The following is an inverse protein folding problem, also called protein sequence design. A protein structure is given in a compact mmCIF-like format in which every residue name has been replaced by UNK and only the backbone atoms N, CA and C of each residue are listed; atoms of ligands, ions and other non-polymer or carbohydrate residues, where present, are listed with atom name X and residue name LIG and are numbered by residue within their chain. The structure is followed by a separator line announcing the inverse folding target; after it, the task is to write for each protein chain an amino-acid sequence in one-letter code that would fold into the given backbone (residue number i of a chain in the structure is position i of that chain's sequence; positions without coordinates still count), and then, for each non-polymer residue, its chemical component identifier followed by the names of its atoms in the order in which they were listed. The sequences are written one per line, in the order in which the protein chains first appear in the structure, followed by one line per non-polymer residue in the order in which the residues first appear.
data_IF_001989070988
#
_entry.id   IF_001989070988
#
_cell.length_a   1.000
_cell.length_b   1.000
_cell.length_c   1.000
_cell.angle_alpha   90.00
_cell.angle_beta   90.00
_cell.angle_gamma   90.00
#
_symmetry.space_group_name_H-M   'P 1'
#
loop_
_entity.id
_entity.type
_entity.pdbx_description
1 polymer ?
#
# COMPACT_ATOMS: atom_id res chain seq x y z
N UNK A 1 -42.74 9.90 -23.79
CA UNK A 1 -42.97 9.98 -21.78
C UNK A 1 -41.56 8.64 -22.34
N UNK A 2 -40.99 8.71 -20.92
CA UNK A 2 -39.14 8.56 -21.12
C UNK A 2 -38.88 7.42 -21.47
N UNK A 3 -37.59 7.00 -22.63
CA UNK A 3 -36.83 6.12 -22.80
C UNK A 3 -35.78 6.64 -22.06
N UNK A 4 -35.08 6.52 -21.75
CA UNK A 4 -33.57 6.62 -21.61
C UNK A 4 -32.89 6.19 -20.02
N UNK A 5 -32.42 4.94 -20.69
CA UNK A 5 -31.57 4.97 -19.03
C UNK A 5 -30.71 3.13 -19.44
N UNK A 6 -29.45 3.44 -20.09
CA UNK A 6 -28.48 1.85 -19.53
C UNK A 6 -27.23 2.81 -19.07
N UNK A 7 -26.73 3.43 -18.20
CA UNK A 7 -25.17 3.74 -18.16
C UNK A 7 -24.79 2.69 -16.87
N UNK A 8 -26.08 1.93 -16.20
CA UNK A 8 -25.47 1.19 -14.78
C UNK A 8 -25.77 -0.26 -15.04
N UNK A 9 -25.78 -0.63 -16.13
CA UNK A 9 -26.17 -2.34 -16.54
C UNK A 9 -24.14 -2.45 -16.66
N UNK A 10 -23.49 -2.08 -15.71
CA UNK A 10 -21.94 -3.86 -16.41
C UNK A 10 -21.37 -3.48 -14.98
N UNK A 11 -22.19 -3.12 -13.79
CA UNK A 11 -21.20 -3.49 -12.06
C UNK A 11 -20.89 -4.88 -12.12
N UNK A 12 -19.93 -5.39 -12.49
CA UNK A 12 -18.67 -6.59 -12.46
C UNK A 12 -17.83 -6.33 -13.81
N UNK A 13 -16.81 -6.09 -13.52
CA UNK A 13 -15.32 -6.17 -14.36
C UNK A 13 -15.31 -4.21 -14.08
N UNK A 14 -15.02 -3.62 -12.89
CA UNK A 14 -14.59 -1.91 -13.07
C UNK A 14 -12.86 -2.43 -12.78
N UNK A 15 -11.91 -2.61 -13.75
CA UNK A 15 -10.68 -2.47 -13.24
C UNK A 15 -11.02 -1.14 -13.90
N UNK A 16 -11.21 -0.12 -13.21
CA UNK A 16 -10.50 1.40 -13.78
C UNK A 16 -9.12 1.85 -13.84
N UNK A 17 -9.21 2.00 -15.23
CA UNK A 17 -7.48 2.34 -16.23
C UNK A 17 -6.98 3.49 -15.25
N UNK A 18 -6.63 3.54 -13.97
CA UNK A 18 -5.44 4.78 -13.57
C UNK A 18 -4.52 4.41 -14.59
N UNK A 19 -3.76 6.28 -15.03
CA UNK A 19 -3.02 6.54 -16.16
C UNK A 19 -1.53 5.86 -15.68
N UNK A 20 -0.87 5.21 -16.33
CA UNK A 20 0.34 4.45 -15.97
C UNK A 20 1.33 5.72 -15.33
N UNK A 21 1.61 5.86 -14.24
CA UNK A 21 2.89 6.43 -13.94
C UNK A 21 4.25 5.56 -14.49
N UNK A 22 5.57 6.73 -15.15
CA UNK A 22 6.37 6.33 -15.74
C UNK A 22 6.90 5.73 -14.67
N UNK A 23 7.21 4.06 -15.28
CA UNK A 23 8.10 3.22 -14.31
C UNK A 23 9.50 3.68 -13.58
N UNK A 24 9.36 3.16 -12.11
CA UNK A 24 10.58 3.74 -11.54
C UNK A 24 11.21 2.70 -11.38
N UNK A 25 12.55 2.83 -10.45
CA UNK A 25 13.43 2.31 -10.59
C UNK A 25 13.03 0.79 -9.95
N UNK A 26 12.38 0.53 -9.24
CA UNK A 26 11.65 -0.80 -8.51
C UNK A 26 10.25 -1.58 -9.46
N UNK A 27 9.61 -0.75 -9.99
CA UNK A 27 8.52 -1.34 -11.57
C UNK A 27 10.17 -1.68 -12.52
N UNK A 28 11.05 -1.30 -13.03
CA UNK A 28 11.83 -1.92 -14.23
C UNK A 28 12.54 -2.75 -13.44
N UNK A 29 12.97 -2.97 -11.96
CA UNK A 29 13.59 -4.30 -11.45
C UNK A 29 12.70 -5.25 -11.50
N UNK A 30 11.28 -5.15 -10.46
CA UNK A 30 9.60 -6.29 -10.95
C UNK A 30 9.87 -6.61 -12.55
N UNK A 31 9.71 -5.82 -13.66
CA UNK A 31 10.10 -6.40 -15.04
C UNK A 31 10.99 -7.37 -15.15
N UNK A 32 11.79 -6.80 -15.18
CA UNK A 32 13.57 -8.01 -15.26
C UNK A 32 13.23 -8.65 -14.67
N UNK A 33 12.89 -8.42 -13.77
CA UNK A 33 12.52 -9.81 -13.00
C UNK A 33 11.65 -11.13 -13.20
N UNK A 34 10.93 -10.98 -14.22
CA UNK A 34 9.48 -11.70 -14.35
C UNK A 34 10.25 -13.06 -15.37
N UNK A 35 11.43 -12.94 -15.73
CA UNK A 35 12.54 -14.09 -16.34
C UNK A 35 12.54 -15.07 -15.28
N UNK A 36 13.40 -14.53 -14.35
CA UNK A 36 13.73 -15.21 -13.35
C UNK A 36 11.91 -16.26 -12.49
N UNK A 37 11.17 -15.46 -12.95
CA UNK A 37 9.88 -16.36 -11.93
C UNK A 37 9.63 -17.22 -12.98
N UNK A 38 9.45 -17.19 -13.87
CA UNK A 38 9.29 -17.51 -15.71
C UNK A 38 10.24 -19.05 -15.67
N UNK A 39 11.41 -18.92 -15.56
CA UNK A 39 12.61 -19.73 -15.61
C UNK A 39 12.56 -20.56 -14.14
N UNK A 40 12.06 -20.43 -12.82
CA UNK A 40 11.53 -20.74 -11.57
C UNK A 40 10.62 -21.80 -12.32
N UNK A 41 9.50 -21.51 -12.50
CA UNK A 41 8.32 -21.94 -13.09
C UNK A 41 8.42 -23.00 -13.75
N UNK A 42 9.37 -22.95 -14.77
CA UNK A 42 9.46 -24.14 -15.66
C UNK A 42 10.44 -25.05 -15.31
N UNK A 43 10.59 -24.81 -14.08
CA UNK A 43 11.30 -25.89 -13.32
C UNK A 43 10.94 -26.29 -12.10
N UNK A 44 9.90 -25.59 -11.72
CA UNK A 44 9.14 -26.20 -10.44
C UNK A 44 7.52 -25.71 -10.96
N UNK A 45 7.01 -26.75 -11.36
CA UNK A 45 5.62 -26.47 -12.11
C UNK A 45 4.24 -26.27 -10.65
N UNK A 46 3.57 -25.17 -10.60
CA UNK A 46 2.80 -25.06 -9.58
C UNK A 46 1.24 -25.56 -10.00
N UNK A 47 1.11 -26.96 -10.72
CA UNK A 47 -0.04 -27.18 -10.99
C UNK A 47 -0.71 -26.27 -11.85
N UNK A 48 -2.46 -25.47 -11.30
CA UNK A 48 -3.21 -24.80 -12.09
C UNK A 48 -2.58 -23.25 -12.17
N UNK A 49 -1.93 -22.80 -11.23
CA UNK A 49 -0.95 -21.53 -11.47
C UNK A 49 -0.03 -21.29 -12.58
N UNK A 50 -0.29 -20.35 -12.99
CA UNK A 50 0.71 -20.16 -14.34
C UNK A 50 1.24 -19.01 -14.28
N UNK A 51 1.47 -18.29 -15.21
CA UNK A 51 2.08 -16.80 -15.63
C UNK A 51 0.51 -16.60 -15.99
N UNK A 52 -0.25 -17.06 -16.83
CA UNK A 52 -1.52 -16.90 -17.95
C UNK A 52 -2.70 -17.02 -16.83
N UNK A 53 -2.67 -18.12 -15.72
CA UNK A 53 -3.73 -18.04 -14.90
C UNK A 53 -3.72 -17.24 -13.98
N UNK A 54 -2.42 -16.83 -13.48
CA UNK A 54 -2.43 -16.06 -12.39
C UNK A 54 -3.26 -14.65 -12.69
N UNK A 55 -3.83 -13.69 -11.83
CA UNK A 55 -4.53 -12.52 -12.27
C UNK A 55 -3.40 -11.56 -12.64
N UNK A 56 -3.24 -11.26 -14.36
CA UNK A 56 -2.53 -10.17 -14.53
C UNK A 56 -3.18 -8.83 -14.86
N UNK A 57 -2.28 -7.68 -14.80
CA UNK A 57 -2.10 -6.57 -15.30
C UNK A 57 -1.70 -5.95 -16.88
N UNK A 58 -2.17 -6.19 -17.73
CA UNK A 58 -1.85 -5.84 -19.17
C UNK A 58 -1.11 -4.85 -19.68
N UNK A 59 0.02 -4.22 -21.04
CA UNK A 59 0.80 -3.69 -21.42
C UNK A 59 0.18 -3.26 -23.07
N UNK A 60 0.17 -2.01 -23.59
CA UNK A 60 -1.01 -1.92 -24.92
C UNK A 60 -0.37 -2.73 -26.06
N UNK A 61 0.60 -3.31 -26.20
CA UNK A 61 1.11 -3.96 -27.21
C UNK A 61 0.86 -5.30 -27.08
N UNK A 62 0.48 -5.39 -26.55
CA UNK A 62 -0.07 -6.95 -26.12
C UNK A 62 -1.33 -6.73 -25.82
N UNK A 63 -1.74 -5.60 -26.34
CA UNK A 63 -3.81 -5.48 -26.16
C UNK A 63 -4.31 -6.11 -27.89
N UNK A 64 -5.42 -7.00 -27.73
CA UNK A 64 -5.37 -6.95 -29.29
C UNK A 64 -6.12 -6.14 -29.85
N UNK A 65 -6.33 -5.75 -30.96
CA UNK A 65 -6.77 -4.91 -31.91
C UNK A 65 -8.16 -4.02 -31.12
N UNK A 66 -9.33 -5.40 -30.39
CA UNK A 66 -10.53 -4.83 -30.27
C UNK A 66 -10.41 -3.86 -29.01
N UNK A 67 -9.29 -4.47 -27.86
CA UNK A 67 -8.96 -3.89 -26.96
C UNK A 67 -8.72 -2.28 -27.19
N UNK A 68 -7.25 -2.47 -27.81
CA UNK A 68 -6.63 -1.11 -28.27
C UNK A 68 -7.90 -0.25 -29.27
N UNK A 69 -8.79 -0.36 -29.83
CA UNK A 69 -9.82 0.19 -30.38
C UNK A 69 -11.09 0.14 -29.20
N UNK A 70 -11.37 -0.25 -27.98
CA UNK A 70 -12.10 -0.10 -27.20
C UNK A 70 -11.31 1.20 -26.25
N UNK A 71 -10.54 1.41 -26.05
CA UNK A 71 -9.43 2.41 -25.70
C UNK A 71 -9.40 3.28 -26.39
N UNK A 72 -9.32 3.36 -27.89
CA UNK A 72 -9.13 4.39 -28.37
C UNK A 72 -10.67 5.25 -28.78
N UNK A 73 -11.18 4.66 -28.29
CA UNK A 73 -13.40 4.76 -28.72
C UNK A 73 -13.22 5.79 -27.25
N UNK A 74 -12.85 4.99 -25.87
CA UNK A 74 -12.85 5.47 -24.61
C UNK A 74 -12.27 7.33 -24.59
N UNK A 75 -11.09 7.26 -25.44
CA UNK A 75 -9.90 8.79 -25.26
C UNK A 75 -10.77 9.44 -26.04
N UNK A 76 -11.24 9.10 -27.54
CA UNK A 76 -12.43 10.30 -28.35
C UNK A 76 -13.27 10.53 -27.60
N UNK A 77 -14.21 9.56 -26.93
CA UNK A 77 -15.22 10.15 -26.29
C UNK A 77 -14.71 10.97 -25.08
N UNK A 78 -13.90 10.80 -24.33
CA UNK A 78 -13.63 12.10 -23.52
C UNK A 78 -13.26 13.39 -23.77
N UNK A 79 -12.59 13.39 -25.49
CA UNK A 79 -12.40 14.16 -26.21
C UNK A 79 -13.89 15.46 -26.97
N UNK A 80 -14.70 14.14 -26.73
CA UNK A 80 -15.54 14.39 -27.68
C UNK A 80 -17.15 15.56 -26.31
N UNK A 81 -16.79 15.06 -25.08
CA UNK A 81 -17.53 15.92 -24.33
C UNK A 81 -16.90 17.00 -23.38
N UNK A 82 -17.78 18.21 -23.29
CA UNK A 82 -17.25 19.59 -22.77
C UNK A 82 -16.70 19.30 -21.57
N UNK A 83 -15.37 20.17 -21.26
CA UNK A 83 -14.94 20.65 -20.27
C UNK A 83 -15.20 21.03 -19.10
N UNK A 84 -14.75 20.35 -17.68
CA UNK A 84 -15.40 20.91 -16.38
C UNK A 84 -14.82 22.29 -15.60
N UNK A 85 -13.68 22.28 -15.94
CA UNK A 85 -12.48 23.34 -15.28
C UNK A 85 -12.90 24.05 -16.10
N UNK A 86 -13.39 24.53 -16.84
CA UNK A 86 -13.70 25.88 -17.72
C UNK A 86 -13.39 27.07 -17.17
N UNK A 87 -13.54 27.14 -15.77
CA UNK A 87 -13.36 28.14 -15.07
C UNK A 87 -11.86 28.12 -13.84
N UNK A 88 -11.33 27.34 -13.86
CA UNK A 88 -9.94 27.21 -13.18
C UNK A 88 -8.83 26.77 -14.49
N UNK A 89 -9.15 26.84 -15.58
CA UNK A 89 -8.77 26.15 -16.55
C UNK A 89 -9.12 26.97 -18.18
N UNK A 90 -9.24 28.15 -18.44
CA UNK A 90 -10.04 28.71 -19.46
C UNK A 90 -9.43 27.65 -21.07
N UNK A 91 -8.52 27.10 -20.65
CA UNK A 91 -8.38 26.91 -21.96
C UNK A 91 -8.44 25.17 -22.07
N UNK A 92 -8.69 24.62 -21.18
CA UNK A 92 -9.96 23.08 -21.39
C UNK A 92 -10.83 23.25 -21.93
N UNK A 93 -11.19 22.47 -22.91
CA UNK A 93 -11.83 22.43 -23.63
C UNK A 93 -13.27 20.91 -24.00
N UNK A 94 -12.57 20.06 -23.62
CA UNK A 94 -12.48 18.68 -23.68
C UNK A 94 -12.68 18.11 -22.63
N UNK A 95 -13.10 17.18 -21.51
CA UNK A 95 -13.25 16.20 -20.31
C UNK A 95 -11.51 16.05 -21.01
N UNK A 96 -11.04 15.34 -21.70
CA UNK A 96 -9.56 14.86 -22.11
C UNK A 96 -8.71 16.16 -21.24
N UNK A 97 -9.23 17.41 -21.61
CA UNK A 97 -8.36 18.51 -21.50
C UNK A 97 -8.09 19.10 -20.02
N UNK A 98 -9.42 18.60 -19.31
CA UNK A 98 -9.77 18.85 -17.71
C UNK A 98 -8.75 18.02 -17.17
N UNK A 99 -8.28 16.69 -17.64
CA UNK A 99 -6.97 15.09 -16.92
C UNK A 99 -5.41 16.28 -17.62
N UNK A 100 -5.83 17.38 -18.62
CA UNK A 100 -4.04 17.97 -19.07
C UNK A 100 -3.93 19.23 -17.94
N UNK A 101 -5.31 19.52 -17.41
CA UNK A 101 -5.31 20.88 -16.51
C UNK A 101 -5.38 20.23 -15.26
N UNK A 102 -5.42 19.03 -14.97
CA UNK A 102 -5.58 18.69 -13.01
C UNK A 102 -4.08 18.30 -13.53
N UNK A 103 -3.47 17.44 -14.51
CA UNK A 103 -1.93 17.42 -14.17
C UNK A 103 -1.24 18.66 -14.02
N UNK A 104 -1.22 19.74 -14.72
CA UNK A 104 -0.08 21.05 -14.95
C UNK A 104 -0.31 21.10 -13.54
N UNK A 105 -1.42 21.70 -12.93
CA UNK A 105 -1.93 22.00 -11.59
C UNK A 105 -1.40 21.15 -10.53
N UNK A 106 -1.06 19.71 -11.15
CA UNK A 106 -0.37 18.66 -9.82
C UNK A 106 1.02 18.25 -10.09
N UNK A 107 1.85 18.79 -11.59
CA UNK A 107 2.84 18.22 -11.30
C UNK A 107 4.11 18.52 -10.01
N UNK A 108 3.50 20.48 -9.89
CA UNK A 108 4.61 20.00 -8.49
C UNK A 108 4.61 19.14 -6.96
N UNK A 109 3.17 18.29 -7.45
CA UNK A 109 2.81 18.07 -5.78
C UNK A 109 3.15 16.47 -6.19
N UNK A 110 2.98 15.97 -7.84
CA UNK A 110 3.12 14.44 -7.86
C UNK A 110 4.48 14.16 -8.81
N UNK A 111 5.60 14.88 -8.64
CA UNK A 111 6.81 14.26 -8.70
C UNK A 111 7.77 14.75 -7.86
N UNK A 112 7.41 14.96 -5.79
CA UNK A 112 7.92 14.45 -5.15
C UNK A 112 7.11 15.43 -3.67
N UNK A 113 7.25 14.41 -2.67
CA UNK A 113 7.42 15.22 -1.33
C UNK A 113 5.27 15.57 -0.98
N UNK A 114 4.44 15.49 -1.60
CA UNK A 114 3.36 15.82 -1.06
C UNK A 114 2.11 14.49 -1.05
N UNK A 115 2.33 13.36 -0.07
CA UNK A 115 1.32 12.28 0.30
C UNK A 115 0.23 13.09 0.59
N UNK A 116 -0.28 13.99 0.95
CA UNK A 116 -1.79 14.62 1.45
C UNK A 116 -2.34 14.94 0.00
N UNK A 117 -1.86 15.15 -0.90
CA UNK A 117 -2.46 15.42 -2.14
C UNK A 117 -2.47 14.34 -3.42
N UNK A 118 -1.81 12.73 -2.78
CA UNK A 118 -1.63 11.55 -3.66
C UNK A 118 -2.60 11.33 -4.09
N UNK A 119 -3.67 10.56 -4.95
CA UNK A 119 -4.84 9.96 -5.29
C UNK A 119 -5.16 8.85 -4.01
N UNK A 120 -4.24 8.50 -2.97
CA UNK A 120 -4.69 7.89 -2.24
C UNK A 120 -5.63 8.45 -0.78
N UNK A 121 -4.79 9.72 -0.98
CA UNK A 121 -5.26 11.04 0.57
C UNK A 121 -5.62 12.35 -0.11
N UNK A 122 -5.87 12.35 -1.11
CA UNK A 122 -6.23 14.01 -1.59
C UNK A 122 -8.03 14.32 -1.08
N UNK A 123 -8.92 13.38 -0.61
CA UNK A 123 -9.95 13.24 -0.15
C UNK A 123 -11.34 13.56 -1.07
N UNK A 124 -10.63 12.74 -2.16
CA UNK A 124 -12.11 12.69 -3.22
C UNK A 124 -12.54 11.47 -2.75
N UNK A 125 -13.93 11.39 -3.28
CA UNK A 125 -14.67 10.10 -3.72
C UNK A 125 -13.91 8.59 -3.98
N UNK A 126 -12.80 8.88 -4.65
CA UNK A 126 -11.97 7.49 -5.08
C UNK A 126 -10.87 6.87 -4.08
N UNK A 127 -10.73 8.16 -3.11
CA UNK A 127 -9.81 8.32 -2.19
C UNK A 127 -9.50 7.19 -0.72
N UNK A 128 -8.72 6.62 -0.44
CA UNK A 128 -8.48 6.21 1.15
C UNK A 128 -9.23 7.42 2.18
N UNK A 129 -10.10 8.04 1.87
CA UNK A 129 -10.69 9.51 2.77
C UNK A 129 -9.42 10.46 2.68
N UNK A 130 -9.25 11.72 2.82
CA UNK A 130 -8.16 12.74 3.47
C UNK A 130 -7.44 12.77 4.08
N UNK A 131 -6.77 13.36 4.42
CA UNK A 131 -5.93 14.55 5.53
C UNK A 131 -7.04 14.81 6.80
N UNK A 132 -6.70 14.20 8.23
CA UNK A 132 -7.34 15.25 9.15
C UNK A 132 -7.36 16.25 9.73
N UNK A 133 -8.30 16.90 9.89
CA UNK A 133 -8.74 18.29 10.62
C UNK A 133 -7.22 18.66 11.48
N UNK A 134 -6.71 19.91 10.78
CA UNK A 134 -5.16 20.16 11.61
C UNK A 134 -5.77 20.49 13.19
N UNK A 135 -5.04 20.03 13.73
CA UNK A 135 -4.63 19.85 15.85
C UNK A 135 -3.04 19.96 16.01
N UNK A 136 -3.09 20.96 16.70
CA UNK A 136 -1.36 20.88 17.29
C UNK A 136 -1.55 19.77 18.08
N UNK A 137 -0.21 18.73 17.66
CA UNK A 137 0.64 17.91 18.20
C UNK A 137 1.92 17.81 18.32
N UNK A 138 2.79 17.13 18.86
CA UNK A 138 3.85 16.88 19.01
C UNK A 138 4.71 15.79 18.19
N UNK A 139 4.02 15.45 17.15
CA UNK A 139 4.46 14.65 16.48
C UNK A 139 4.42 12.97 16.85
N UNK A 140 5.12 12.21 16.03
CA UNK A 140 5.41 10.79 16.69
C UNK A 140 6.49 10.35 16.60
N UNK A 141 6.64 9.88 18.37
CA UNK A 141 7.48 9.57 19.17
C UNK A 141 8.11 8.60 18.40
N UNK A 142 9.32 8.11 18.56
CA UNK A 142 9.97 6.74 18.06
C UNK A 142 10.93 5.98 18.91
N UNK A 143 10.12 5.38 20.11
CA UNK A 143 11.15 4.52 21.09
C UNK A 143 12.47 3.73 20.49
N UNK A 144 13.49 4.25 20.68
CA UNK A 144 14.29 3.65 20.98
C UNK A 144 15.73 4.21 20.02
N UNK A 145 15.33 5.20 18.91
CA UNK A 145 15.89 5.85 18.57
C UNK A 145 16.66 7.53 19.19
N UNK A 146 17.81 7.71 18.39
CA UNK A 146 18.68 8.59 18.89
C UNK A 146 18.12 9.78 18.43
N UNK A 147 18.52 11.16 18.96
CA UNK A 147 17.96 12.32 18.68
C UNK A 147 18.82 12.64 17.60
N UNK A 148 18.60 13.55 16.45
CA UNK A 148 16.58 13.67 16.29
C UNK A 148 15.63 13.23 15.87
N UNK A 149 16.01 11.98 15.56
CA UNK A 149 15.15 10.69 14.66
C UNK A 149 14.03 10.00 15.79
N UNK A 150 14.39 10.23 17.12
CA UNK A 150 13.36 9.83 17.97
C UNK A 150 12.10 10.90 18.38
N UNK A 151 11.45 11.37 17.32
CA UNK A 151 10.19 12.31 16.62
C UNK A 151 10.17 12.63 15.54
N UNK A 152 9.03 11.93 14.53
CA UNK A 152 8.99 12.76 13.33
C UNK A 152 7.99 13.62 13.37
N UNK A 153 8.23 14.83 12.89
CA UNK A 153 7.59 16.18 13.16
C UNK A 153 6.28 15.75 12.47
N UNK A 154 5.55 16.50 13.29
CA UNK A 154 3.75 16.62 13.06
C UNK A 154 3.65 17.02 11.68
N UNK A 155 2.74 16.81 10.91
CA UNK A 155 2.39 17.73 9.92
C UNK A 155 1.09 18.51 9.86
N UNK A 156 0.31 18.42 8.85
CA UNK A 156 -1.17 19.48 8.62
C UNK A 156 -2.03 18.90 9.20
N UNK A 157 -2.29 17.41 9.61
CA UNK A 157 -3.75 16.62 10.57
C UNK A 157 -3.71 17.15 11.98
N UNK A 158 -3.64 15.18 12.38
CA UNK A 158 -3.86 15.38 13.76
C UNK A 158 -5.44 15.24 14.11
N UNK A 159 -6.44 15.76 13.49
CA UNK A 159 -7.85 15.33 13.98
C UNK A 159 -8.47 14.32 12.91
N UNK A 160 -10.45 14.34 13.07
CA UNK A 160 -11.00 13.88 12.48
C UNK A 160 -10.56 13.76 10.98
N UNK A 161 -10.73 12.82 9.91
CA UNK A 161 -10.71 12.89 8.29
C UNK A 161 -11.83 13.93 8.20
N UNK A 162 -11.51 14.34 7.42
CA UNK A 162 -13.15 15.46 6.75
C UNK A 162 -13.78 15.25 5.67
N UNK A 163 -13.00 14.39 4.80
CA UNK A 163 -13.33 14.18 3.02
C UNK A 163 -13.23 12.56 3.10
N UNK A 164 -14.25 12.83 1.55
CA UNK A 164 -13.33 11.23 1.65
C UNK A 164 -14.71 10.34 1.96
N UNK A 165 -14.65 8.87 1.65
CA UNK A 165 -15.61 8.15 1.78
C UNK A 165 -15.83 7.66 3.16
N UNK A 166 -14.27 7.61 3.71
CA UNK A 166 -14.59 6.95 5.40
C UNK A 166 -14.68 8.58 6.28
N UNK A 167 -14.92 9.36 5.95
CA UNK A 167 -14.84 10.56 6.86
C UNK A 167 -15.86 10.43 8.22
N UNK A 168 -17.12 9.44 7.89
CA UNK A 168 -18.09 8.89 8.86
C UNK A 168 -17.85 7.52 9.50
N UNK A 169 -16.35 6.94 9.13
CA UNK A 169 -16.08 5.62 9.29
C UNK A 169 -15.51 5.90 11.10
N UNK A 170 -16.44 5.01 12.04
CA UNK A 170 -15.82 4.84 13.22
C UNK A 170 -14.86 4.00 13.65
N UNK A 171 -13.63 4.16 13.92
CA UNK A 171 -12.95 3.27 14.79
C UNK A 171 -13.25 3.07 16.61
N UNK A 172 -13.46 1.49 16.64
CA UNK A 172 -14.20 0.72 17.08
C UNK A 172 -13.34 0.40 18.36
N UNK A 173 -12.07 -0.62 18.06
CA UNK A 173 -11.06 -1.09 18.97
C UNK A 173 -9.70 0.17 19.25
N UNK A 174 -8.67 -0.31 19.98
CA UNK A 174 -8.03 0.43 20.40
C UNK A 174 -8.08 2.04 21.68
N UNK A 175 -7.49 2.63 21.92
CA UNK A 175 -6.01 2.48 21.30
C UNK A 175 -4.50 1.55 21.98
N UNK A 176 -3.69 1.36 21.58
CA UNK A 176 -2.90 0.73 22.49
C UNK A 176 -1.79 1.44 22.78
N UNK A 177 -0.86 1.70 21.83
CA UNK A 177 0.06 2.44 21.63
C UNK A 177 -0.18 4.25 20.66
N UNK A 178 -1.20 4.80 21.22
CA UNK A 178 -1.69 5.95 20.47
C UNK A 178 -0.07 6.89 20.16
N UNK A 179 -0.09 7.73 19.16
CA UNK A 179 0.83 8.60 18.55
C UNK A 179 0.12 10.23 19.20
N UNK A 180 -1.35 9.91 19.15
CA UNK A 180 -2.13 11.25 19.62
C UNK A 180 -2.55 10.91 20.84
N UNK A 181 -3.17 12.39 21.33
CA UNK A 181 -3.94 12.30 22.63
C UNK A 181 -5.11 12.11 22.53
N UNK A 182 -5.54 10.63 22.37
CA UNK A 182 -6.96 10.04 22.14
C UNK A 182 -7.92 9.61 23.19
N UNK A 183 -9.23 9.14 23.49
CA UNK A 183 -9.43 8.51 24.75
C UNK A 183 -9.11 6.96 24.49
N UNK A 184 -8.47 7.09 25.90
CA UNK A 184 -8.16 5.64 26.26
C UNK A 184 -9.23 4.48 26.29
N UNK A 185 -8.79 3.44 25.25
CA UNK A 185 -9.87 2.35 25.88
C UNK A 185 -10.28 1.64 27.21
N UNK A 186 -11.05 1.75 27.38
CA UNK A 186 -11.82 0.97 28.88
C UNK A 186 -11.11 -0.41 28.81
N UNK A 187 -10.68 -1.27 28.08
CA UNK A 187 -9.57 -2.11 28.47
C UNK A 187 -8.74 -1.75 27.95
N UNK A 188 -7.41 -2.59 29.29
CA UNK A 188 -6.03 -2.45 28.64
C UNK A 188 -5.37 -2.73 27.77
N UNK A 189 -6.15 -4.08 27.48
CA UNK A 189 -5.37 -4.63 25.71
C UNK A 189 -6.14 -3.99 24.73
N UNK A 190 -7.01 -3.17 24.96
CA UNK A 190 -7.27 -2.20 23.42
C UNK A 190 -8.73 -2.72 22.86
N UNK A 191 -9.14 -3.81 23.14
CA UNK A 191 -10.36 -4.85 22.74
C UNK A 191 -11.55 -4.42 23.34
N UNK A 192 -11.87 -3.30 24.29
CA UNK A 192 -12.49 -2.67 24.26
C UNK A 192 -13.63 -1.87 23.09
N UNK A 193 -15.07 -2.00 23.83
CA UNK A 193 -15.74 -0.93 22.08
C UNK A 193 -15.34 0.76 22.54
N UNK A 194 -14.83 1.25 21.79
CA UNK A 194 -14.28 2.42 22.21
C UNK A 194 -14.19 3.28 20.92
N UNK A 195 -15.68 3.83 20.21
CA UNK A 195 -15.88 4.20 19.16
C UNK A 195 -15.15 5.69 18.97
N UNK A 196 -15.04 5.93 17.72
CA UNK A 196 -14.53 7.22 17.61
C UNK A 196 -14.04 7.71 15.88
N UNK A 197 -13.99 8.93 15.96
CA UNK A 197 -13.54 9.18 14.33
C UNK A 197 -12.70 8.70 14.17
N UNK A 198 -11.89 8.45 12.77
CA UNK A 198 -10.73 7.93 12.20
C UNK A 198 -10.13 9.24 12.28
N UNK A 199 -8.35 9.35 12.44
CA UNK A 199 -8.02 10.46 12.39
C UNK A 199 -6.62 10.48 11.76
N UNK A 200 -6.20 11.09 10.74
CA UNK A 200 -4.68 11.38 10.20
C UNK A 200 -3.61 12.55 10.30
N UNK A 201 -2.73 12.42 10.03
CA UNK A 201 -1.57 13.27 9.79
C UNK A 201 -0.85 13.00 8.71
N UNK A 202 -1.48 13.31 7.94
CA UNK A 202 -0.73 12.77 6.69
C UNK A 202 0.50 13.22 6.50
N UNK A 203 1.65 12.69 6.47
CA UNK A 203 2.44 12.92 7.07
C UNK A 203 4.23 13.07 6.16
N UNK A 204 4.38 13.80 5.53
CA UNK A 204 5.21 14.03 4.16
C UNK A 204 7.05 13.50 5.05
N UNK A 205 6.87 14.11 6.47
CA UNK A 205 8.52 13.76 6.66
C UNK A 205 8.80 12.25 6.96
N UNK A 206 7.81 11.83 7.15
CA UNK A 206 7.69 10.01 7.17
C UNK A 206 7.64 9.37 6.22
N UNK A 207 7.33 10.18 4.31
CA UNK A 207 6.81 9.80 3.55
C UNK A 207 8.16 9.62 2.90
N UNK A 208 9.35 9.82 3.46
CA UNK A 208 10.67 11.10 2.94
C UNK A 208 11.80 9.61 2.71
N UNK A 209 11.34 8.57 3.29
CA UNK A 209 12.24 7.10 3.40
C UNK A 209 11.12 6.27 2.85
N UNK A 210 10.37 6.46 2.17
CA UNK A 210 8.93 5.38 1.21
C UNK A 210 9.05 5.64 -0.53
N UNK A 211 10.69 6.28 -0.71
CA UNK A 211 10.89 6.24 -1.93
C UNK A 211 11.19 5.24 -3.01
N UNK A 212 11.08 5.33 -4.29
CA UNK A 212 11.61 4.71 -5.12
C UNK A 212 13.18 3.68 -4.80
N UNK A 213 14.28 5.07 -4.72
CA UNK A 213 15.78 4.82 -4.21
C UNK A 213 15.52 3.85 -3.10
N UNK A 214 14.75 4.06 -1.79
CA UNK A 214 14.82 3.57 -0.60
C UNK A 214 14.47 2.06 -0.55
N UNK A 215 13.24 1.96 -1.26
CA UNK A 215 12.98 0.68 -1.63
C UNK A 215 13.80 -0.21 -2.33
N UNK A 216 14.42 0.16 -3.70
CA UNK A 216 15.41 -0.40 -4.19
C UNK A 216 16.08 -0.86 -3.64
N UNK A 217 17.03 0.01 -2.99
CA UNK A 217 18.15 -0.44 -1.81
C UNK A 217 17.77 -1.07 -0.96
N UNK A 218 16.12 -1.06 -0.50
CA UNK A 218 16.20 -2.24 0.40
C UNK A 218 16.03 -3.44 -0.42
N UNK A 219 15.77 -3.55 -1.14
CA UNK A 219 15.49 -5.11 -2.43
C UNK A 219 17.05 -5.36 -2.67
N UNK A 220 18.09 -4.37 -3.04
CA UNK A 220 18.77 -5.03 -3.96
C UNK A 220 20.44 -5.22 -2.90
N UNK A 221 19.92 -4.78 -1.89
CA UNK A 221 21.65 -4.62 -0.80
C UNK A 221 21.29 -5.57 0.34
N UNK A 222 20.15 -6.28 0.45
CA UNK A 222 19.73 -7.01 1.67
C UNK A 222 19.49 -8.45 1.09
N UNK A 223 20.44 -9.47 0.98
CA UNK A 223 20.98 -10.61 -0.10
C UNK A 223 19.89 -11.57 1.13
N UNK A 224 19.77 -11.65 2.50
CA UNK A 224 19.41 -12.40 3.02
C UNK A 224 17.74 -11.83 4.05
N UNK A 225 16.89 -12.75 4.18
CA UNK A 225 15.82 -12.48 4.77
C UNK A 225 15.80 -11.54 6.31
N UNK A 226 17.17 -11.73 7.21
CA UNK A 226 17.63 -11.15 7.95
C UNK A 226 17.51 -9.60 8.16
N UNK A 227 18.12 -9.36 7.29
CA UNK A 227 18.49 -7.94 6.94
C UNK A 227 17.25 -7.26 6.05
N UNK A 228 16.84 -8.21 5.25
CA UNK A 228 16.20 -7.55 4.57
C UNK A 228 14.59 -6.99 5.35
N UNK A 229 14.34 -8.13 6.36
CA UNK A 229 13.18 -7.64 7.10
C UNK A 229 13.26 -6.37 8.56
N UNK A 230 14.40 -6.70 8.66
CA UNK A 230 15.26 -5.53 10.02
C UNK A 230 15.19 -4.45 9.27
N UNK A 231 15.60 -4.38 7.76
CA UNK A 231 16.16 -2.91 6.84
C UNK A 231 14.46 -2.05 6.43
N UNK A 232 13.31 -3.56 6.40
CA UNK A 232 12.07 -2.94 6.02
C UNK A 232 11.51 -2.12 7.06
N UNK A 233 11.35 -3.29 8.44
CA UNK A 233 10.80 -3.16 9.77
C UNK A 233 11.46 -1.35 10.31
N UNK A 234 12.40 -1.42 10.18
CA UNK A 234 13.00 -0.38 10.82
C UNK A 234 14.37 -0.81 11.49
N UNK A 235 15.76 -0.01 11.47
CA UNK A 235 16.20 0.15 12.42
C UNK A 235 16.45 1.32 13.35
N UNK A 236 15.53 0.94 14.19
CA UNK A 236 15.52 2.40 15.52
C UNK A 236 16.49 2.95 16.02
N UNK A 237 17.02 2.03 16.12
CA UNK A 237 18.35 2.68 17.08
C UNK A 237 19.50 2.70 16.42
N UNK A 238 19.27 3.25 15.13
CA UNK A 238 20.01 3.59 14.13
C UNK A 238 19.90 4.64 13.82
N UNK A 239 18.11 5.41 14.05
CA UNK A 239 17.45 6.26 13.64
C UNK A 239 16.96 6.37 12.23
N UNK A 240 16.68 5.04 11.48
CA UNK A 240 16.07 4.44 10.69
C UNK A 240 15.01 3.85 10.69
N UNK A 241 13.87 4.20 10.38
CA UNK A 241 12.66 4.07 10.43
C UNK A 241 11.98 2.55 9.07
N UNK A 242 12.64 2.69 8.52
CA UNK A 242 12.48 1.29 7.10
C UNK A 242 11.07 2.05 6.16
N UNK A 243 10.91 1.23 5.68
CA UNK A 243 9.56 1.69 4.13
C UNK A 243 7.94 1.02 4.92
N UNK A 244 8.71 -0.05 6.22
CA UNK A 244 6.90 -0.37 7.01
C UNK A 244 6.82 0.77 7.89
N UNK A 245 7.55 1.39 8.67
CA UNK A 245 7.12 2.18 9.63
C UNK A 245 7.09 3.49 8.54
N UNK A 246 7.39 3.57 8.34
CA UNK A 246 7.57 4.68 7.31
C UNK A 246 6.26 5.25 6.63
N UNK A 247 5.76 3.96 5.53
CA UNK A 247 4.40 3.93 5.28
C UNK A 247 3.49 4.02 6.43
N UNK A 248 3.20 3.12 7.49
CA UNK A 248 2.02 3.89 8.92
C UNK A 248 1.97 5.03 8.98
N UNK A 249 3.29 5.53 9.42
CA UNK A 249 3.71 6.53 9.90
C UNK A 249 3.37 8.05 8.84
N UNK A 250 3.54 7.39 7.63
CA UNK A 250 3.02 8.67 6.45
C UNK A 250 1.75 8.40 6.53
N UNK A 251 0.30 7.66 7.13
CA UNK A 251 -1.01 8.26 7.34
C UNK A 251 -0.96 8.70 8.53
N UNK A 252 -0.29 8.34 9.83
CA UNK A 252 -0.41 8.88 11.21
C UNK A 252 -1.73 8.79 12.04
N UNK A 253 -1.71 9.49 12.76
CA UNK A 253 -3.00 9.26 13.62
C UNK A 253 -3.42 8.58 14.56
N UNK A 254 -4.93 7.98 14.34
CA UNK A 254 -5.75 7.26 15.15
C UNK A 254 -6.69 6.29 13.92
N UNK A 255 -6.35 4.97 13.76
CA UNK A 255 -5.27 3.97 14.35
C UNK A 255 -3.94 3.77 13.09
N UNK A 256 -3.93 4.27 12.57
CA UNK A 256 -2.88 4.47 11.18
C UNK A 256 -1.70 4.74 12.14
N UNK A 257 -1.27 5.50 13.10
CA UNK A 257 0.09 5.95 13.85
C UNK A 257 -0.05 4.62 15.41
N UNK A 258 -0.81 3.65 15.07
CA UNK A 258 -0.43 2.88 16.56
C UNK A 258 -0.12 1.33 15.90
N UNK A 259 0.76 1.09 16.81
CA UNK A 259 1.45 -0.07 15.94
C UNK A 259 0.27 -1.21 15.74
N UNK A 260 -0.20 -1.28 16.86
CA UNK A 260 -0.91 -2.81 17.18
C UNK A 260 -2.48 -2.38 16.72
N UNK A 261 -2.74 -1.21 16.34
CA UNK A 261 -4.62 -1.32 15.74
C UNK A 261 -4.74 -0.66 14.40
N UNK A 262 -3.23 -0.24 13.61
CA UNK A 262 -3.15 0.44 12.28
C UNK A 262 -4.13 -0.33 11.34
N UNK A 263 -4.35 -1.63 11.55
CA UNK A 263 -5.02 -1.90 10.04
C UNK A 263 -6.54 -1.39 10.50
N UNK A 264 -7.14 -0.40 11.50
CA UNK A 264 -8.27 -0.40 11.61
C UNK A 264 -8.35 1.13 10.44
N UNK A 265 -7.25 1.66 10.01
CA UNK A 265 -7.28 2.69 8.86
C UNK A 265 -7.42 1.71 7.42
N UNK A 266 -7.70 2.25 6.47
CA UNK A 266 -8.28 1.64 5.56
C UNK A 266 -7.21 1.40 4.77
N UNK A 267 -6.39 2.79 4.76
CA UNK A 267 -5.11 2.78 4.26
C UNK A 267 -3.65 1.48 4.23
N UNK A 268 -3.88 0.87 5.37
CA UNK A 268 -3.52 -0.86 5.91
C UNK A 268 -3.24 -1.86 4.44
N UNK A 269 -4.38 -1.66 3.92
CA UNK A 269 -4.38 -3.05 3.40
C UNK A 269 -3.68 -2.33 1.69
N UNK A 270 -3.71 -1.22 1.47
CA UNK A 270 -2.99 -0.99 0.38
C UNK A 270 -1.01 -0.93 0.39
N UNK A 271 -1.15 0.23 2.37
CA UNK A 271 0.35 -0.23 2.14
C UNK A 271 1.14 -1.86 2.17
N UNK A 272 0.05 -2.87 2.61
CA UNK A 272 0.53 -4.16 3.06
C UNK A 272 0.85 -4.87 1.71
N UNK A 273 -0.21 -4.19 0.81
CA UNK A 273 0.19 -5.11 -0.33
C UNK A 273 1.48 -4.49 -1.24
N UNK A 274 2.15 -3.27 -0.59
CA UNK A 274 3.08 -2.63 -1.69
C UNK A 274 4.32 -3.45 -0.58
N UNK A 275 4.68 -3.73 0.58
CA UNK A 275 4.79 -4.25 1.17
C UNK A 275 5.48 -6.11 0.94
N UNK A 276 3.95 -6.85 0.86
CA UNK A 276 4.10 -7.75 -0.55
C UNK A 276 4.58 -7.72 -1.48
N UNK A 277 4.43 -6.68 -2.14
CA UNK A 277 4.94 -6.48 -3.68
C UNK A 277 6.07 -6.69 -3.54
N UNK A 278 7.42 -5.75 -2.79
CA UNK A 278 8.63 -5.50 -2.05
C UNK A 278 9.20 -6.61 -2.00
N UNK A 279 8.58 -7.44 -1.10
CA UNK A 279 9.13 -9.04 -0.66
C UNK A 279 9.00 -9.65 -2.06
N UNK A 280 7.90 -9.62 -2.77
CA UNK A 280 7.69 -10.47 -3.55
C UNK A 280 8.98 -10.74 -4.71
N UNK A 281 9.26 -9.03 -5.21
CA UNK A 281 10.67 -8.70 -5.68
C UNK A 281 11.53 -9.06 -5.33
N UNK A 282 11.86 -8.75 -3.60
CA UNK A 282 13.46 -9.56 -3.44
C UNK A 282 13.55 -10.52 -3.30
N UNK A 283 12.36 -11.54 -3.31
CA UNK A 283 12.22 -12.87 -3.66
C UNK A 283 12.64 -13.32 -4.79
N UNK A 284 12.42 -12.52 -6.14
CA UNK A 284 12.28 -13.04 -7.44
C UNK A 284 13.51 -12.51 -7.61
N UNK A 285 14.75 -12.57 -7.16
CA UNK A 285 16.25 -12.08 -6.84
C UNK A 285 17.15 -13.13 -6.99
N UNK A 286 16.42 -14.29 -6.29
CA UNK A 286 16.93 -15.68 -5.91
C UNK A 286 16.00 -16.39 -5.29
N UNK A 287 15.08 -16.74 -6.51
CA UNK A 287 13.56 -17.28 -5.50
C UNK A 287 14.05 -18.68 -5.13
N UNK A 288 14.82 -19.80 -5.97
CA UNK A 288 15.40 -21.16 -4.94
C UNK A 288 16.15 -21.38 -3.48
N UNK A 289 16.66 -19.80 -3.35
CA UNK A 289 16.85 -19.67 -1.94
C UNK A 289 15.62 -18.83 -1.13
N UNK A 290 15.70 -17.74 -1.92
CA UNK A 290 14.67 -16.77 -1.16
C UNK A 290 13.27 -17.24 -0.28
N UNK A 291 12.52 -18.13 -1.53
CA UNK A 291 10.84 -19.15 -1.23
C UNK A 291 11.37 -19.79 0.11
N UNK A 292 12.27 -20.22 0.76
CA UNK A 292 12.94 -21.22 1.69
C UNK A 292 13.34 -20.46 3.02
N UNK A 293 13.44 -18.90 2.74
CA UNK A 293 14.92 -18.12 4.14
C UNK A 293 13.25 -17.77 4.99
N UNK A 294 13.62 -18.72 6.36
CA UNK A 294 13.09 -17.64 7.57
C UNK A 294 14.33 -17.65 8.85
N UNK A 295 13.75 -16.44 8.90
CA UNK A 295 15.07 -16.19 10.54
C UNK A 295 14.23 -15.24 11.44
N UNK A 296 15.36 -14.85 12.44
CA UNK A 296 15.08 -14.17 13.56
C UNK A 296 13.61 -15.32 14.67
N UNK A 297 13.40 -15.55 15.49
CA UNK A 297 12.70 -16.06 16.31
C UNK A 297 11.01 -15.58 16.22
N UNK A 298 9.92 -16.45 17.43
CA UNK A 298 8.87 -17.15 17.31
C UNK A 298 8.39 -15.59 18.07
N UNK A 299 8.73 -14.60 19.05
CA UNK A 299 8.62 -13.89 19.66
C UNK A 299 9.74 -12.34 19.41
N UNK A 300 8.64 -11.39 19.35
CA UNK A 300 8.84 -10.22 19.32
C UNK A 300 10.40 -9.87 20.21
N UNK A 301 11.56 -9.29 19.18
CA UNK A 301 12.95 -8.87 19.62
C UNK A 301 13.33 -10.33 20.42
N UNK A 302 12.58 -11.18 20.12
CA UNK A 302 13.03 -12.64 21.23
C UNK A 302 12.85 -11.80 22.71
N UNK A 303 11.35 -11.87 23.01
CA UNK A 303 10.85 -11.16 23.88
C UNK A 303 9.51 -11.61 24.24
N UNK A 304 9.36 -12.73 25.46
CA UNK A 304 10.18 -13.83 25.76
C UNK A 304 11.54 -14.29 24.89
N UNK A 305 12.35 -14.93 25.08
CA UNK A 305 13.14 -15.69 24.73
C UNK A 305 12.30 -16.99 24.15
N UNK A 306 12.28 -17.33 22.70
CA UNK A 306 11.61 -18.36 21.87
C UNK A 306 12.97 -18.60 20.91
N UNK A 307 12.17 -20.01 20.34
CA UNK A 307 13.11 -20.60 19.10
C UNK A 307 13.15 -20.04 17.76
N UNK A 308 13.83 -20.12 17.36
CA UNK A 308 13.99 -19.59 15.79
C UNK A 308 12.75 -19.96 15.12
N UNK A 309 12.52 -19.27 14.59
CA UNK A 309 11.25 -19.19 13.45
C UNK A 309 11.84 -20.29 12.33
N UNK A 310 10.96 -21.04 11.67
CA UNK A 310 10.81 -22.14 11.00
C UNK A 310 9.73 -22.16 9.72
N UNK A 311 9.68 -22.80 8.61
CA UNK A 311 9.14 -23.34 7.65
C UNK A 311 7.79 -23.92 8.16
N UNK A 312 7.93 -24.73 9.15
CA UNK A 312 6.60 -25.66 9.94
C UNK A 312 6.24 -24.94 11.06
N UNK A 313 6.03 -24.15 11.44
CA UNK A 313 5.96 -23.02 12.30
C UNK A 313 4.55 -22.44 11.71
N UNK A 314 3.30 -22.53 12.73
CA UNK A 314 1.80 -22.40 12.27
C UNK A 314 1.32 -20.67 12.33
N UNK A 315 1.01 -20.64 11.39
CA UNK A 315 0.49 -18.67 10.94
C UNK A 315 -0.96 -19.09 10.84
N UNK A 316 -1.35 -18.06 11.21
CA UNK A 316 -2.84 -18.02 11.44
C UNK A 316 -3.35 -16.27 11.39
N UNK A 317 -5.09 -16.20 11.64
CA UNK A 317 -5.59 -14.90 11.34
C UNK A 317 -6.93 -15.41 12.55
N UNK A 318 -6.37 -16.03 13.07
CA UNK A 318 -7.64 -16.58 14.27
C UNK A 318 -8.96 -16.94 13.99
N UNK A 319 -9.93 -16.58 14.23
CA UNK A 319 -11.22 -16.61 14.05
C UNK A 319 -11.27 -16.58 12.29
N UNK A 320 -10.69 -16.33 11.18
CA UNK A 320 -10.87 -15.50 9.96
C UNK A 320 -10.13 -16.93 9.28
N UNK A 321 -9.12 -17.22 9.71
CA UNK A 321 -8.68 -18.32 8.70
C UNK A 321 -7.78 -19.39 9.92
N UNK A 322 -7.80 -20.97 9.38
CA UNK A 322 -7.41 -21.83 10.06
C UNK A 322 -5.72 -21.46 9.72
N UNK A 323 -4.94 -22.16 10.93
CA UNK A 323 -3.64 -22.29 11.00
C UNK A 323 -3.09 -22.98 9.82
N UNK A 324 -1.91 -22.15 9.14
CA UNK A 324 -0.79 -23.03 8.25
C UNK A 324 0.24 -22.58 8.23
N UNK A 325 1.20 -24.23 8.02
CA UNK A 325 2.49 -23.48 7.75
C UNK A 325 3.33 -22.38 6.67
N UNK A 326 3.87 -21.49 7.62
CA UNK A 326 4.66 -20.77 6.99
C UNK A 326 5.32 -20.76 5.28
N UNK A 327 5.50 -22.36 5.23
CA UNK A 327 5.75 -22.58 4.01
C UNK A 327 5.45 -22.96 3.22
N UNK A 328 3.80 -22.38 2.84
CA UNK A 328 2.17 -22.63 2.50
C UNK A 328 2.29 -20.99 2.33
N UNK A 329 2.49 -20.25 2.72
CA UNK A 329 2.55 -18.87 2.58
C UNK A 329 4.19 -18.19 1.67
N UNK A 330 4.80 -18.73 1.59
CA UNK A 330 5.82 -18.39 1.40
C UNK A 330 6.23 -18.16 -0.45
N UNK A 331 5.04 -18.55 -1.22
CA UNK A 331 5.18 -18.12 -2.61
C UNK A 331 3.80 -17.81 -3.23
N UNK A 332 3.61 -16.65 -3.98
CA UNK A 332 2.18 -16.10 -4.39
C UNK A 332 1.74 -17.29 -5.80
N UNK A 333 2.35 -18.05 -5.93
CA UNK A 333 2.48 -18.71 -7.02
C UNK A 333 2.45 -20.22 -7.02
N UNK A 334 1.09 -20.63 -6.61
CA UNK A 334 0.63 -22.05 -5.97
C UNK A 334 1.02 -22.44 -4.50
N UNK A 335 1.23 -21.58 -3.61
CA UNK A 335 0.68 -21.63 -1.99
C UNK A 335 -0.43 -21.91 -1.53
N UNK A 336 -0.87 -22.66 -0.29
CA UNK A 336 -1.79 -22.99 0.09
C UNK A 336 -2.17 -23.82 -0.68
N UNK A 337 -1.94 -24.56 -1.67
CA UNK A 337 -2.40 -25.67 -2.42
C UNK A 337 -3.20 -24.81 -3.31
N UNK A 338 -2.57 -24.17 -3.99
CA UNK A 338 -2.99 -23.00 -5.29
C UNK A 338 -3.86 -22.26 -5.02
N UNK A 339 -4.25 -21.78 -3.91
CA UNK A 339 -4.96 -20.63 -3.26
C UNK A 339 -4.65 -18.99 -3.12
N UNK A 340 -2.97 -19.36 -3.08
CA UNK A 340 -2.27 -17.89 -4.03
C UNK A 340 -2.01 -18.14 -5.00
N UNK A 341 -1.94 -17.51 -5.93
CA UNK A 341 -2.01 -17.78 -7.40
C UNK A 341 -2.10 -15.61 -7.93
N UNK A 342 -1.16 -15.55 -8.09
CA UNK A 342 -1.16 -13.80 -7.96
C UNK A 342 0.29 -13.13 -8.54
N UNK A 343 0.45 -12.24 -9.02
CA UNK A 343 1.39 -11.68 -9.62
C UNK A 343 2.06 -10.29 -9.57
N UNK A 344 2.76 -9.37 -9.35
CA UNK A 344 2.77 -7.89 -9.22
C UNK A 344 2.94 -7.24 -10.63
N UNK A 345 2.31 -6.35 -10.95
CA UNK A 345 2.13 -6.01 -12.54
C UNK A 345 2.41 -4.46 -12.66
#
# INVERSE_FOLDING_TARGET
MLQSLPCIAALFVGSALAGAYPPDAVDKLAEESMSKLKDYLAKNPQGGCTLETAVKRKEWSDLADKERQEYTSAVLCLMGKPGLMTAQAPGAKSRFDDYVAVHIQQTPRNHGSDPANSPLFNGNESSMSGNGAKVAHQGIPIPGAPRPYNLIPAADGGGCVTTGPFKNMSVNLGPIAPTLQVKANPRSDGLGYNPRCLRRDVNKNSAAVTTANYTLDLITKNNNVYWFQTVMEGQFPQGKWGVHAGGHYTVGGDPAGDFYVSPGDPAFWLHHAMIDRVWWIWQLQDLAKRLTEVSMTRTMNNMPPSANGTLDDLSNLGVMAPDVKVRELMTTMGGLGGKLCYIYV
#
